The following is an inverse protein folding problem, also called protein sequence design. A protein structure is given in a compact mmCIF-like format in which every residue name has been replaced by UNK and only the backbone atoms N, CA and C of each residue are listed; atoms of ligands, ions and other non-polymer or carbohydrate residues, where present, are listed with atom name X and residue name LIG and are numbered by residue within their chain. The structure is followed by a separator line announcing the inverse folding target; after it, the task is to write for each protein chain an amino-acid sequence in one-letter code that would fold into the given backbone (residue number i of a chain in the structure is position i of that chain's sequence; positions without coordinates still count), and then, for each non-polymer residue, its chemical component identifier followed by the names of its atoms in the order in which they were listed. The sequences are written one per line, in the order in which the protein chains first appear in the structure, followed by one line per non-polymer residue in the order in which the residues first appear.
data_IF_059937180786
#
_entry.id   IF_059937180786
#
_cell.length_a   1.000
_cell.length_b   1.000
_cell.length_c   1.000
_cell.angle_alpha   90.00
_cell.angle_beta   90.00
_cell.angle_gamma   90.00
#
_symmetry.space_group_name_H-M   'P 1'
#
loop_
_entity.id
_entity.type
_entity.pdbx_description
1 polymer ?
#
# COMPACT_ATOMS: atom_id res chain seq x y z
N UNK A 1 -10.72 52.15 9.56
CA UNK A 1 -9.84 51.01 9.21
C UNK A 1 -10.29 49.54 9.82
N UNK A 2 -11.52 49.00 9.10
CA UNK A 2 -12.04 47.72 9.62
C UNK A 2 -10.86 46.79 10.33
N UNK A 3 -10.66 46.43 11.06
CA UNK A 3 -9.42 45.87 11.40
C UNK A 3 -9.89 44.43 11.38
N UNK A 4 -9.58 43.28 10.22
CA UNK A 4 -9.72 42.28 9.84
C UNK A 4 -9.21 41.45 10.82
N UNK A 5 -10.32 40.98 11.55
CA UNK A 5 -9.92 39.79 12.57
C UNK A 5 -8.87 38.77 12.44
N UNK A 6 -8.34 37.94 13.24
CA UNK A 6 -7.50 37.21 12.58
C UNK A 6 -7.91 36.21 12.38
N UNK A 7 -7.68 35.48 11.03
CA UNK A 7 -8.33 34.43 10.41
C UNK A 7 -8.85 33.19 11.87
N UNK A 8 -9.17 32.82 11.75
CA UNK A 8 -10.05 31.27 12.19
C UNK A 8 -10.22 29.91 11.06
N UNK A 9 -9.68 28.99 11.56
CA UNK A 9 -9.76 27.29 11.05
C UNK A 9 -10.25 26.43 11.73
N UNK A 10 -10.86 25.58 11.12
CA UNK A 10 -10.92 24.88 11.86
C UNK A 10 -10.55 23.52 10.62
N UNK A 11 -9.30 22.80 11.46
CA UNK A 11 -9.54 21.23 11.01
C UNK A 11 -10.05 20.44 11.68
N UNK A 12 -11.51 19.32 10.74
CA UNK A 12 -11.44 18.59 11.44
C UNK A 12 -10.94 17.14 10.97
N UNK A 13 -10.48 16.28 12.01
CA UNK A 13 -10.05 14.71 12.53
C UNK A 13 -8.28 14.82 12.63
N UNK A 14 -7.51 14.28 13.38
CA UNK A 14 -6.40 14.84 14.08
C UNK A 14 -5.69 13.57 13.67
N UNK A 15 -6.09 12.75 12.38
CA UNK A 15 -5.01 11.97 11.71
C UNK A 15 -4.10 12.81 10.54
N UNK A 16 -2.79 11.79 10.40
CA UNK A 16 -1.97 12.81 9.77
C UNK A 16 -1.93 13.90 8.94
N UNK A 17 -2.78 13.31 7.86
CA UNK A 17 -3.86 14.64 7.18
C UNK A 17 -3.78 15.81 7.82
N UNK A 18 -4.83 15.92 8.98
CA UNK A 18 -5.18 17.23 9.84
C UNK A 18 -4.32 17.48 10.49
N UNK A 19 -3.37 17.30 11.04
CA UNK A 19 -2.18 17.83 11.66
C UNK A 19 -1.21 18.25 10.63
N UNK A 20 -0.93 17.71 9.07
CA UNK A 20 -0.09 18.37 8.88
C UNK A 20 -0.70 19.97 8.03
N UNK A 21 -1.83 19.13 7.85
CA UNK A 21 -3.39 20.26 7.46
C UNK A 21 -3.31 21.80 8.62
N UNK A 22 -2.76 21.65 9.44
CA UNK A 22 -2.91 22.77 10.59
C UNK A 22 -1.27 23.08 10.50
N UNK A 23 -0.79 22.46 10.77
CA UNK A 23 0.93 22.97 10.57
C UNK A 23 1.21 23.63 9.38
N UNK A 24 0.66 23.29 8.51
CA UNK A 24 1.20 24.11 7.10
C UNK A 24 0.06 25.36 7.23
N UNK A 25 -0.84 25.51 7.69
CA UNK A 25 -2.40 26.31 8.03
C UNK A 25 -1.54 27.23 8.81
N UNK A 26 -0.25 26.87 9.67
CA UNK A 26 -0.30 27.93 10.77
C UNK A 26 1.26 28.32 9.82
N UNK A 27 2.22 27.69 9.36
CA UNK A 27 3.20 28.37 8.36
C UNK A 27 2.23 29.19 7.46
N UNK A 28 1.57 29.14 6.65
CA UNK A 28 0.69 30.10 6.01
C UNK A 28 -0.22 31.10 6.41
N UNK A 29 -0.37 31.18 7.73
CA UNK A 29 -1.68 32.17 8.55
C UNK A 29 -0.99 32.84 9.66
N UNK A 30 0.47 32.71 9.78
CA UNK A 30 1.42 32.95 10.98
C UNK A 30 0.36 32.79 12.25
N UNK A 31 1.68 33.30 13.26
CA UNK A 31 1.43 33.12 14.84
C UNK A 31 -0.26 33.10 15.40
N UNK A 32 -0.85 34.57 14.51
CA UNK A 32 -2.46 35.17 14.71
C UNK A 32 -3.20 34.46 14.64
N UNK A 33 -3.07 33.72 13.51
CA UNK A 33 -4.50 32.72 13.17
C UNK A 33 -4.69 32.12 14.27
N UNK A 34 -6.21 31.71 14.25
CA UNK A 34 -6.79 30.83 15.10
C UNK A 34 -7.07 29.47 14.42
N UNK A 35 -5.97 28.56 15.03
CA UNK A 35 -6.49 27.20 13.91
C UNK A 35 -6.87 25.89 15.46
N UNK A 36 -7.98 25.47 15.01
CA UNK A 36 -8.67 24.65 15.83
C UNK A 36 -8.83 23.24 14.86
N UNK A 37 -8.15 22.07 15.79
CA UNK A 37 -8.20 20.81 15.72
C UNK A 37 -8.92 19.98 16.32
N UNK A 38 -9.75 19.34 15.45
CA UNK A 38 -11.19 18.89 16.01
C UNK A 38 -10.84 17.52 15.86
N UNK A 39 -10.72 16.55 17.00
CA UNK A 39 -10.54 14.85 16.91
C UNK A 39 -11.81 14.42 17.63
N UNK A 40 -12.37 13.22 17.20
CA UNK A 40 -13.28 12.55 17.58
C UNK A 40 -13.06 11.63 18.50
N UNK A 41 -12.08 10.99 18.32
CA UNK A 41 -11.13 10.13 19.81
C UNK A 41 -10.35 10.62 20.98
N UNK A 42 -10.39 9.77 21.62
CA UNK A 42 -9.56 10.33 22.70
C UNK A 42 -7.87 10.78 22.40
N UNK A 43 -7.12 10.38 21.58
CA UNK A 43 -5.98 10.49 21.24
C UNK A 43 -5.99 10.97 19.28
N UNK A 44 -4.59 11.69 19.31
CA UNK A 44 -4.47 11.93 17.61
C UNK A 44 -3.45 10.95 16.81
N UNK A 45 -2.97 11.24 15.58
CA UNK A 45 -2.45 10.22 15.07
C UNK A 45 -3.18 9.39 14.00
N UNK A 46 -4.78 9.08 14.60
CA UNK A 46 -5.50 8.64 13.77
C UNK A 46 -5.16 6.86 13.53
N UNK A 47 -4.34 6.46 12.32
CA UNK A 47 -4.41 5.39 11.64
C UNK A 47 -3.08 5.07 12.12
N UNK A 48 -1.53 6.21 12.49
CA UNK A 48 -0.21 6.02 12.94
C UNK A 48 -0.89 5.89 14.59
N UNK A 49 -0.67 4.65 14.71
CA UNK A 49 -0.53 4.10 16.59
C UNK A 49 0.57 2.99 16.92
N UNK A 50 1.01 3.94 18.22
CA UNK A 50 2.08 3.24 18.57
C UNK A 50 1.71 2.71 20.02
N UNK A 51 2.10 1.15 20.04
CA UNK A 51 1.46 0.89 21.85
C UNK A 51 2.79 0.12 22.44
N UNK A 52 2.63 0.16 23.85
CA UNK A 52 3.91 -0.72 24.29
C UNK A 52 3.13 -2.12 23.92
N UNK A 53 4.34 -3.12 23.88
CA UNK A 53 4.22 -4.80 23.69
C UNK A 53 5.32 -5.18 24.33
N UNK A 54 4.94 -5.92 25.83
CA UNK A 54 6.51 -6.46 26.46
C UNK A 54 7.39 -6.02 26.88
N UNK A 55 6.96 -4.25 26.92
CA UNK A 55 8.09 -3.03 27.05
C UNK A 55 8.25 -2.44 25.66
N UNK A 56 8.77 -3.07 24.80
CA UNK A 56 8.60 -2.38 23.85
C UNK A 56 7.53 -1.45 22.87
N UNK A 57 7.93 0.04 22.45
CA UNK A 57 6.92 0.54 21.78
C UNK A 57 6.96 -0.14 20.13
N UNK A 58 5.76 -0.96 20.03
CA UNK A 58 5.67 -1.27 18.65
C UNK A 58 4.46 -0.74 17.76
N UNK A 59 4.55 -0.18 16.97
CA UNK A 59 3.26 0.60 15.94
C UNK A 59 2.76 -0.56 15.31
N UNK A 60 1.37 -0.60 15.85
CA UNK A 60 -0.10 -1.25 15.23
C UNK A 60 -1.01 -1.08 14.24
N UNK A 61 -0.53 0.31 13.87
CA UNK A 61 -1.19 0.84 12.95
C UNK A 61 -0.14 1.18 11.54
N UNK A 62 -0.44 2.04 10.47
CA UNK A 62 0.39 2.52 9.76
C UNK A 62 2.08 2.78 10.12
N UNK A 63 3.17 1.71 9.84
CA UNK A 63 4.10 1.88 10.27
C UNK A 63 5.15 2.25 9.31
N UNK A 64 4.98 2.41 7.77
CA UNK A 64 6.06 2.64 6.79
C UNK A 64 5.14 3.64 5.87
N UNK A 65 5.96 4.34 5.19
CA UNK A 65 5.53 4.71 3.91
C UNK A 65 6.28 4.51 2.94
N UNK A 66 6.35 4.97 1.44
CA UNK A 66 6.95 4.31 0.22
C UNK A 66 8.16 5.73 0.03
N UNK A 67 9.24 5.40 0.18
CA UNK A 67 10.47 6.51 0.30
C UNK A 67 10.65 7.19 -0.94
N UNK A 68 10.22 6.62 -2.09
CA UNK A 68 10.61 7.46 -3.67
C UNK A 68 9.29 8.34 -3.43
N UNK A 69 8.49 8.52 -2.70
CA UNK A 69 7.80 9.60 -2.61
C UNK A 69 8.35 10.98 -2.16
N UNK A 70 7.81 12.32 -2.24
CA UNK A 70 9.37 13.15 -2.05
C UNK A 70 8.16 13.97 -0.65
N UNK A 71 7.06 13.56 -0.58
CA UNK A 71 6.07 14.26 0.32
C UNK A 71 6.68 14.18 1.71
N UNK A 72 6.41 12.83 1.83
CA UNK A 72 6.90 12.74 3.74
C UNK A 72 8.39 12.90 3.88
N UNK A 73 9.12 12.54 3.18
CA UNK A 73 10.81 12.87 3.56
C UNK A 73 10.73 14.38 3.76
N UNK A 74 10.48 14.98 2.53
CA UNK A 74 10.31 16.71 2.71
C UNK A 74 9.39 17.09 3.97
N UNK A 75 8.55 16.57 4.27
CA UNK A 75 7.56 16.95 6.03
C UNK A 75 8.90 16.37 6.65
N UNK A 76 9.53 15.51 6.89
CA UNK A 76 10.49 15.13 7.97
C UNK A 76 11.68 15.71 8.30
N UNK A 77 12.39 16.16 7.01
CA UNK A 77 13.26 17.30 6.60
C UNK A 77 12.69 18.59 7.19
N UNK A 78 12.17 19.40 6.95
CA UNK A 78 11.03 20.33 7.68
C UNK A 78 10.99 20.88 8.78
N UNK A 79 10.89 19.49 9.34
CA UNK A 79 10.38 19.51 11.05
C UNK A 79 11.96 18.87 11.66
N UNK A 80 12.83 18.73 10.82
CA UNK A 80 14.57 18.65 11.55
C UNK A 80 14.44 17.16 12.03
N UNK A 81 13.44 16.04 11.75
CA UNK A 81 13.35 14.14 12.00
C UNK A 81 13.91 13.44 10.59
N UNK A 82 14.86 14.11 9.49
CA UNK A 82 15.45 13.54 8.43
C UNK A 82 16.22 12.33 9.13
N UNK A 83 16.61 12.68 10.44
CA UNK A 83 17.80 11.18 11.25
C UNK A 83 17.44 10.73 11.30
N UNK A 84 15.78 10.61 11.85
CA UNK A 84 15.34 9.71 12.70
C UNK A 84 14.33 8.89 11.52
N UNK A 85 14.82 9.26 10.01
CA UNK A 85 14.00 8.13 9.05
C UNK A 85 15.20 6.64 8.90
N UNK A 86 14.44 5.65 9.21
CA UNK A 86 14.98 4.33 9.01
C UNK A 86 14.40 3.50 7.73
N UNK A 87 15.29 2.44 7.28
CA UNK A 87 14.90 1.81 5.92
C UNK A 87 14.87 0.70 6.47
N UNK A 88 14.01 -0.61 5.49
CA UNK A 88 14.03 -2.24 6.07
C UNK A 88 15.72 -2.41 6.02
N UNK A 89 15.73 -3.77 6.79
CA UNK A 89 16.96 -4.18 7.26
C UNK A 89 17.63 -5.08 6.09
N UNK A 90 16.94 -5.09 4.95
CA UNK A 90 16.59 -6.10 3.88
C UNK A 90 16.26 -7.13 3.90
N UNK A 91 15.92 -7.88 4.78
CA UNK A 91 15.20 -9.19 5.06
C UNK A 91 14.16 -9.55 3.89
N UNK A 92 14.11 -10.46 3.74
CA UNK A 92 13.21 -10.86 2.56
C UNK A 92 11.79 -11.10 3.08
N UNK A 93 10.51 -10.70 3.05
CA UNK A 93 9.73 -10.77 3.44
C UNK A 93 9.10 -11.99 2.69
N UNK A 94 8.14 -13.11 3.55
CA UNK A 94 7.71 -14.59 3.49
C UNK A 94 6.51 -14.33 3.57
N UNK A 95 5.68 -15.37 2.74
CA UNK A 95 4.20 -16.02 2.60
C UNK A 95 4.33 -16.85 3.60
N UNK A 96 3.20 -17.34 4.68
CA UNK A 96 3.04 -18.12 5.03
C UNK A 96 2.14 -18.86 4.88
N UNK A 97 1.92 -19.61 4.22
CA UNK A 97 0.89 -20.16 2.77
C UNK A 97 0.97 -21.86 3.08
N UNK A 98 -0.06 -22.83 2.77
CA UNK A 98 -0.05 -24.48 2.90
C UNK A 98 1.01 -24.82 3.96
N UNK A 99 1.00 -24.30 5.38
CA UNK A 99 1.82 -24.74 6.55
C UNK A 99 3.14 -25.01 6.39
N UNK A 100 3.82 -23.68 4.69
CA UNK A 100 5.06 -23.50 4.87
C UNK A 100 5.32 -21.61 4.59
N UNK A 101 6.46 -21.71 4.58
CA UNK A 101 7.52 -19.99 4.33
C UNK A 101 7.55 -20.37 3.22
N UNK A 102 6.99 -19.07 2.27
CA UNK A 102 7.75 -19.26 0.61
C UNK A 102 8.07 -18.05 0.60
N UNK A 103 9.35 -17.58 -0.54
CA UNK A 103 9.30 -16.18 -1.00
C UNK A 103 8.12 -15.89 -1.78
N UNK A 104 8.16 -14.03 -1.73
CA UNK A 104 7.68 -13.46 -2.52
C UNK A 104 7.67 -13.29 -3.87
N UNK A 105 6.48 -14.05 -4.56
CA UNK A 105 6.30 -14.36 -6.03
C UNK A 105 7.01 -13.35 -6.52
N UNK A 106 7.90 -13.56 -7.42
CA UNK A 106 8.23 -12.47 -8.68
C UNK A 106 7.38 -12.13 -9.89
N UNK A 107 7.49 -11.02 -10.75
CA UNK A 107 6.37 -11.47 -11.81
C UNK A 107 5.45 -11.40 -11.62
N UNK A 108 4.57 -10.59 -10.33
CA UNK A 108 3.66 -10.30 -10.29
C UNK A 108 3.06 -8.95 -9.86
N UNK A 109 1.73 -9.00 -10.26
CA UNK A 109 1.28 -7.50 -9.51
C UNK A 109 0.27 -7.34 -8.32
N UNK A 110 0.89 -7.78 -7.18
CA UNK A 110 0.18 -7.52 -5.71
C UNK A 110 -0.26 -9.08 -5.91
N UNK A 111 0.28 -9.76 -6.31
CA UNK A 111 -0.07 -11.38 -6.07
C UNK A 111 -0.20 -12.32 -7.49
N UNK A 112 -0.89 -11.38 -8.06
CA UNK A 112 -1.78 -11.67 -9.03
C UNK A 112 -0.57 -11.83 -10.16
N UNK A 113 -0.38 -13.00 -10.88
CA UNK A 113 0.35 -13.60 -11.67
C UNK A 113 0.87 -13.22 -13.30
N UNK A 114 1.89 -13.08 -13.95
CA UNK A 114 1.65 -12.44 -15.03
C UNK A 114 2.03 -14.31 -16.03
N UNK A 115 2.50 -15.01 -15.27
CA UNK A 115 2.33 -16.00 -15.96
C UNK A 115 2.62 -17.30 -14.63
N UNK A 116 2.47 -18.66 -15.20
CA UNK A 116 2.25 -19.97 -14.43
C UNK A 116 3.95 -19.77 -13.58
N UNK A 117 5.01 -19.63 -14.34
CA UNK A 117 6.15 -19.75 -12.99
C UNK A 117 6.29 -18.86 -12.01
N UNK A 118 5.64 -17.61 -11.47
CA UNK A 118 5.61 -16.90 -11.43
C UNK A 118 5.03 -17.77 -9.59
N UNK A 119 4.20 -18.40 -9.42
CA UNK A 119 3.68 -19.07 -8.61
C UNK A 119 4.11 -20.42 -8.27
N UNK A 120 5.34 -21.03 -8.86
CA UNK A 120 5.87 -22.18 -8.56
C UNK A 120 6.49 -22.59 -7.18
N UNK A 121 5.85 -23.30 -6.76
CA UNK A 121 6.16 -23.97 -5.49
C UNK A 121 5.29 -22.90 -4.28
N UNK A 122 4.24 -22.58 -4.88
CA UNK A 122 3.32 -21.75 -3.91
C UNK A 122 1.74 -21.96 -4.16
N UNK A 123 1.38 -23.12 -4.99
CA UNK A 123 0.29 -23.26 -5.74
C UNK A 123 0.59 -24.66 -6.53
N UNK A 124 -0.34 -25.65 -6.24
CA UNK A 124 -0.65 -26.84 -7.24
C UNK A 124 -0.28 -26.90 -8.66
N UNK A 125 -0.13 -27.97 -8.81
CA UNK A 125 0.15 -28.18 -10.35
C UNK A 125 -1.07 -27.82 -11.51
N UNK A 126 -2.33 -27.94 -11.06
CA UNK A 126 -3.47 -27.69 -11.75
C UNK A 126 -3.66 -26.41 -11.47
N UNK A 127 -3.35 -26.05 -10.53
CA UNK A 127 -3.56 -24.39 -10.92
C UNK A 127 -2.30 -23.81 -11.04
N UNK A 128 -1.36 -24.63 -11.53
CA UNK A 128 -0.41 -24.00 -12.04
C UNK A 128 -0.63 -24.02 -14.01
N UNK A 129 -1.17 -25.12 -14.54
CA UNK A 129 -1.94 -25.48 -15.59
C UNK A 129 -2.98 -24.32 -16.12
N UNK A 130 -4.03 -24.34 -15.01
CA UNK A 130 -5.02 -23.50 -15.32
C UNK A 130 -4.39 -21.53 -15.73
N UNK A 131 -3.43 -21.46 -14.97
CA UNK A 131 -2.85 -20.14 -15.10
C UNK A 131 -2.24 -20.59 -16.66
N UNK A 132 -1.27 -21.42 -16.97
CA UNK A 132 -0.53 -21.50 -18.52
C UNK A 132 -1.43 -21.50 -19.17
N UNK A 133 -2.77 -21.54 -19.29
CA UNK A 133 -3.85 -22.19 -20.01
C UNK A 133 -4.81 -20.61 -20.20
N UNK A 134 -4.71 -19.45 -19.12
CA UNK A 134 -5.86 -18.22 -18.79
C UNK A 134 -5.77 -17.89 -20.08
N UNK A 135 -3.98 -17.35 -21.25
CA UNK A 135 -4.15 -16.55 -22.56
C UNK A 135 -5.26 -17.21 -23.61
N UNK A 136 -5.49 -18.05 -23.35
CA UNK A 136 -6.16 -18.85 -24.44
C UNK A 136 -7.94 -18.61 -23.98
N UNK A 137 -8.62 -18.29 -22.40
CA UNK A 137 -9.89 -18.47 -22.58
C UNK A 137 -10.33 -16.79 -22.97
N UNK A 138 -11.35 -16.77 -23.39
CA UNK A 138 -11.33 -15.45 -23.84
C UNK A 138 -11.79 -14.48 -22.23
N UNK A 139 -11.81 -13.56 -21.91
CA UNK A 139 -11.67 -11.77 -20.93
C UNK A 139 -13.04 -11.67 -20.96
N UNK A 140 -13.91 -11.69 -20.20
CA UNK A 140 -15.31 -10.71 -20.45
C UNK A 140 -14.27 -9.06 -19.09
N UNK A 141 -14.57 -8.01 -19.51
CA UNK A 141 -13.67 -7.00 -19.00
C UNK A 141 -15.55 -5.82 -18.81
N UNK A 142 -15.51 -5.64 -17.63
CA UNK A 142 -16.90 -4.33 -17.48
C UNK A 142 -16.23 -3.39 -16.71
N UNK A 143 -16.30 -2.42 -18.55
CA UNK A 143 -15.35 -0.92 -18.13
C UNK A 143 -16.11 0.00 -17.59
N UNK A 144 -17.54 -0.23 -17.41
CA UNK A 144 -18.25 0.64 -16.06
C UNK A 144 -18.24 0.40 -14.83
N UNK A 145 -18.33 -0.99 -14.75
CA UNK A 145 -18.44 -2.00 -13.41
C UNK A 145 -16.77 -1.86 -12.48
N UNK A 146 -16.93 -2.63 -11.36
CA UNK A 146 -15.89 -2.36 -10.53
C UNK A 146 -15.61 -3.66 -9.70
N UNK A 147 -15.31 -5.06 -10.53
CA UNK A 147 -15.32 -5.94 -9.94
C UNK A 147 -14.24 -6.27 -8.73
N UNK A 148 -14.69 -7.07 -7.82
CA UNK A 148 -13.42 -7.14 -6.47
C UNK A 148 -12.41 -8.20 -7.53
N UNK A 149 -11.29 -7.74 -6.99
CA UNK A 149 -10.04 -8.47 -6.94
C UNK A 149 -9.76 -10.02 -6.76
N UNK A 150 -10.61 -10.45 -6.13
CA UNK A 150 -10.82 -11.75 -5.70
C UNK A 150 -11.55 -13.11 -7.02
N UNK A 151 -12.94 -11.85 -6.66
CA UNK A 151 -13.41 -12.92 -8.01
C UNK A 151 -13.20 -12.42 -9.34
N UNK A 152 -12.27 -11.79 -9.74
CA UNK A 152 -11.29 -11.30 -10.96
C UNK A 152 -10.72 -12.49 -11.19
N UNK A 153 -9.76 -12.62 -10.36
CA UNK A 153 -8.72 -13.71 -10.19
C UNK A 153 -8.71 -15.38 -9.83
N UNK A 154 -10.25 -15.28 -9.15
CA UNK A 154 -10.68 -16.81 -8.62
C UNK A 154 -11.08 -16.97 -10.08
N UNK A 155 -11.86 -16.35 -10.60
CA UNK A 155 -12.83 -16.68 -12.22
C UNK A 155 -11.86 -16.83 -13.00
N UNK A 156 -10.60 -16.35 -13.27
CA UNK A 156 -9.11 -16.77 -14.40
C UNK A 156 -8.20 -17.65 -13.66
N UNK A 157 -7.79 -17.35 -12.75
CA UNK A 157 -6.72 -18.73 -12.09
C UNK A 157 -7.11 -19.41 -11.01
N UNK A 158 -8.27 -19.32 -10.45
CA UNK A 158 -8.73 -20.27 -9.17
C UNK A 158 -8.43 -19.38 -7.95
N UNK A 159 -9.31 -20.09 -6.80
CA UNK A 159 -9.45 -19.67 -5.49
C UNK A 159 -7.92 -20.11 -4.62
N UNK A 160 -7.27 -20.44 -4.99
CA UNK A 160 -5.66 -20.83 -4.91
C UNK A 160 -4.59 -19.91 -4.96
N UNK A 161 -4.88 -19.17 -5.93
CA UNK A 161 -4.16 -18.07 -5.92
C UNK A 161 -4.39 -16.87 -5.04
N UNK A 162 -6.04 -16.69 -5.57
CA UNK A 162 -6.58 -15.66 -4.28
C UNK A 162 -5.98 -15.76 -2.75
N UNK A 163 -6.01 -17.39 -2.15
CA UNK A 163 -5.91 -16.88 -0.63
C UNK A 163 -4.25 -17.33 -0.89
N UNK A 164 -3.72 -18.13 -1.48
CA UNK A 164 -1.94 -17.81 -1.17
C UNK A 164 -0.82 -17.32 -1.85
N UNK A 165 -1.42 -16.21 -2.48
CA UNK A 165 -0.62 -15.05 -3.36
C UNK A 165 -1.51 -14.09 -3.18
N UNK A 166 -1.97 -13.29 -3.44
CA UNK A 166 -3.51 -12.14 -3.80
C UNK A 166 -3.35 -11.63 -2.08
N UNK A 167 -4.08 -12.67 -1.50
CA UNK A 167 -4.26 -11.75 -0.18
C UNK A 167 -3.30 -11.82 0.80
N UNK A 168 -2.25 -12.41 0.81
CA UNK A 168 -1.14 -12.42 1.82
C UNK A 168 -0.74 -10.94 1.40
N UNK A 169 -0.73 -10.50 -0.05
CA UNK A 169 0.42 -9.37 -0.11
C UNK A 169 -0.79 -7.76 -0.63
N UNK A 170 -1.51 -8.40 -0.86
CA UNK A 170 -3.40 -7.21 -0.69
C UNK A 170 -3.49 -6.94 0.71
N UNK A 171 -3.36 -8.04 1.91
CA UNK A 171 -3.64 -7.79 2.78
C UNK A 171 -2.61 -7.37 4.17
N UNK A 172 -1.28 -7.32 3.38
CA UNK A 172 -0.17 -6.45 3.64
C UNK A 172 -0.32 -4.99 3.58
N UNK A 173 -0.62 -4.57 2.29
CA UNK A 173 -0.43 -2.87 2.24
C UNK A 173 -2.11 -2.44 2.88
N UNK A 174 -3.15 -3.09 2.74
CA UNK A 174 -4.58 -2.71 2.68
C UNK A 174 -4.72 -2.94 3.94
N UNK A 175 -4.37 -3.72 4.43
CA UNK A 175 -4.98 -4.86 5.71
C UNK A 175 -6.90 -5.36 5.70
N UNK A 176 -7.00 -5.41 4.48
CA UNK A 176 -8.46 -6.21 4.01
C UNK A 176 -8.00 -6.86 2.96
N UNK A 177 -9.11 -8.06 2.77
CA UNK A 177 -8.74 -9.19 2.64
C UNK A 177 -9.55 -8.67 0.32
N UNK A 178 -8.98 -9.47 -0.49
CA UNK A 178 -8.96 -9.01 -1.66
C UNK A 178 -10.45 -9.44 -2.49
N UNK A 179 -11.19 -9.81 -1.68
CA UNK A 179 -12.91 -9.74 -2.11
C UNK A 179 -13.48 -8.44 -1.84
N UNK A 180 -12.91 -7.73 -0.44
CA UNK A 180 -14.17 -6.29 -0.77
C UNK A 180 -12.99 -5.26 -1.49
N UNK A 181 -11.67 -5.29 -2.14
CA UNK A 181 -11.26 -4.37 -2.65
C UNK A 181 -11.50 -4.26 -4.56
N UNK A 182 -12.15 -3.54 -4.65
CA UNK A 182 -12.33 -3.38 -5.94
C UNK A 182 -10.64 -3.07 -7.22
N UNK A 183 -10.89 -3.74 -7.96
CA UNK A 183 -9.77 -3.55 -9.11
C UNK A 183 -9.39 -2.11 -9.97
N UNK A 184 -10.53 -1.21 -9.35
CA UNK A 184 -9.99 0.07 -9.98
C UNK A 184 -9.79 1.09 -9.02
N UNK A 185 -10.14 0.61 -7.97
CA UNK A 185 -9.99 1.30 -6.77
C UNK A 185 -8.12 0.99 -5.97
N UNK A 186 -7.44 0.19 -6.25
CA UNK A 186 -6.77 -0.92 -5.62
C UNK A 186 -5.66 -1.40 -6.55
N UNK A 187 -6.07 -1.14 -7.88
CA UNK A 187 -4.94 -1.67 -8.87
C UNK A 187 -5.45 -0.74 -10.42
N UNK A 188 -4.88 0.67 -9.82
CA UNK A 188 -5.54 1.28 -11.39
C UNK A 188 -4.72 1.25 -12.33
N UNK A 189 -3.76 0.66 -12.84
CA UNK A 189 -2.84 0.36 -13.34
C UNK A 189 -3.13 -1.01 -14.47
N UNK A 190 -3.79 -2.07 -13.40
CA UNK A 190 -4.35 -3.64 -13.79
C UNK A 190 -5.65 -3.01 -14.58
N UNK A 191 -6.44 -2.31 -14.17
CA UNK A 191 -7.72 -1.46 -14.81
C UNK A 191 -7.33 -0.68 -15.75
N UNK A 192 -6.17 -0.24 -15.90
CA UNK A 192 -6.46 0.54 -17.12
C UNK A 192 -5.73 -0.39 -18.39
N UNK A 193 -4.85 -1.42 -17.78
CA UNK A 193 -4.83 -2.41 -19.21
C UNK A 193 -5.46 -2.98 -19.44
N UNK A 194 -6.76 -3.22 -18.47
CA UNK A 194 -8.04 -4.24 -18.78
C UNK A 194 -8.86 -3.36 -19.57
N UNK A 195 -9.01 -2.02 -19.40
CA UNK A 195 -9.77 -0.90 -20.49
C UNK A 195 -8.87 -0.59 -21.81
N UNK A 196 -7.88 -0.76 -22.05
CA UNK A 196 -6.65 -0.14 -23.20
C UNK A 196 -7.09 -2.15 -23.69
N UNK A 197 -8.15 -2.80 -23.66
CA UNK A 197 -8.38 -4.12 -24.20
C UNK A 197 -7.17 -5.38 -23.97
N UNK A 198 -6.44 -5.23 -22.70
CA UNK A 198 -5.72 -6.65 -22.78
C UNK A 198 -6.78 -8.09 -23.12
N UNK A 199 -5.87 -8.63 -23.82
CA UNK A 199 -6.97 -10.12 -23.85
C UNK A 199 -7.10 -11.12 -23.21
N UNK A 200 -6.40 -11.12 -22.21
CA UNK A 200 -6.06 -11.57 -20.79
C UNK A 200 -5.61 -11.24 -19.93
N UNK A 201 -6.05 -11.41 -18.86
CA UNK A 201 -5.55 -11.36 -17.13
C UNK A 201 -3.82 -11.21 -17.06
N UNK A 202 -3.23 -12.55 -17.60
CA UNK A 202 -1.35 -12.15 -17.51
C UNK A 202 -1.22 -11.56 -18.44
N UNK A 203 -1.47 -10.92 -19.36
CA UNK A 203 -1.36 -9.79 -20.34
C UNK A 203 -1.47 -8.20 -19.71
N UNK A 204 -2.51 -8.09 -19.02
CA UNK A 204 -3.27 -7.21 -18.26
C UNK A 204 -1.97 -7.12 -17.29
N UNK A 205 -1.68 -7.74 -16.42
CA UNK A 205 -0.54 -7.83 -15.54
C UNK A 205 0.58 -7.52 -15.92
N UNK A 206 1.15 -8.24 -16.89
CA UNK A 206 2.09 -7.91 -17.79
C UNK A 206 2.65 -6.52 -18.15
N UNK A 207 1.52 -5.77 -18.58
CA UNK A 207 1.25 -4.43 -19.07
C UNK A 207 1.58 -3.74 -17.66
N UNK A 208 0.91 -3.96 -16.69
CA UNK A 208 1.29 -3.35 -15.30
C UNK A 208 1.72 -3.51 -14.67
N UNK A 209 2.79 -4.20 -14.75
CA UNK A 209 4.30 -4.22 -14.07
C UNK A 209 4.65 -2.98 -14.68
N UNK A 210 5.99 -3.11 -13.65
CA UNK A 210 6.71 -1.77 -13.41
C UNK A 210 8.19 -2.19 -14.50
N UNK A 211 8.25 -1.50 -15.76
CA UNK A 211 9.70 -2.11 -16.45
C UNK A 211 10.81 -2.12 -15.09
N UNK A 212 11.38 -3.51 -15.49
CA UNK A 212 12.97 -4.06 -15.07
C UNK A 212 13.55 -2.77 -13.98
N UNK A 213 13.82 -2.64 -12.86
CA UNK A 213 14.43 -1.72 -12.85
C UNK A 213 16.17 -1.95 -13.04
N UNK A 214 16.59 -1.49 -13.60
CA UNK A 214 18.42 -1.80 -13.58
C UNK A 214 19.46 -1.21 -12.83
N UNK A 215 18.84 -0.85 -11.85
CA UNK A 215 19.54 -0.43 -10.69
C UNK A 215 19.21 -1.25 -9.30
N UNK A 216 20.04 -1.99 -8.25
CA UNK A 216 19.87 -2.34 -7.58
C UNK A 216 19.99 -1.53 -5.78
N UNK A 217 18.74 -1.22 -5.56
CA UNK A 217 19.23 -0.87 -4.37
C UNK A 217 19.89 -1.18 -3.00
N UNK A 218 20.92 -0.49 -3.28
CA UNK A 218 22.09 -0.53 -2.68
C UNK A 218 22.04 0.76 -1.15
N UNK A 219 20.95 0.54 -0.41
CA UNK A 219 21.20 1.12 0.91
C UNK A 219 22.04 0.14 1.89
N UNK A 220 22.58 1.14 2.68
CA UNK A 220 23.50 0.15 4.19
C UNK A 220 22.41 0.30 5.63
N UNK A 221 22.46 -1.26 6.06
CA UNK A 221 21.92 -1.39 6.96
C UNK A 221 21.72 -0.62 8.41
N UNK A 222 20.82 0.22 8.76
CA UNK A 222 21.12 0.54 10.01
C UNK A 222 19.95 0.67 10.99
N UNK A 223 19.73 0.16 11.91
CA UNK A 223 19.03 0.23 13.32
C UNK A 223 17.07 -0.41 13.57
N UNK A 224 16.78 -0.55 14.54
CA UNK A 224 15.46 -1.10 14.36
C UNK A 224 14.30 0.18 14.46
N UNK A 225 13.62 0.15 13.79
CA UNK A 225 12.41 1.26 13.54
C UNK A 225 12.58 2.35 14.93
N UNK A 226 12.50 3.49 14.31
CA UNK A 226 12.02 4.66 15.52
C UNK A 226 10.42 5.26 14.81
N UNK A 227 9.72 5.33 15.70
CA UNK A 227 8.35 5.68 15.73
C UNK A 227 8.27 7.13 14.84
N UNK A 228 7.34 7.43 14.37
CA UNK A 228 6.89 9.11 13.87
C UNK A 228 6.16 9.62 15.50
N UNK A 229 5.95 9.05 16.32
CA UNK A 229 5.10 9.64 17.49
C UNK A 229 6.27 10.20 18.76
N UNK A 230 7.66 9.90 18.54
CA UNK A 230 8.39 10.46 19.72
C UNK A 230 8.94 11.83 19.58
N UNK A 231 8.90 12.70 18.92
CA UNK A 231 8.98 13.67 18.32
C UNK A 231 7.83 14.88 18.72
#
# INVERSE_FOLDING_TARGET
MSGAGAPSVAVVGGGITGLVAAYRLRRLLGAHARIVLLEGSERLGGKLRTVPLAGDPVDVGAEAFIGRRPEVPALLEELGLSDQLVHPSGARPLIYAGAALHPLPSGTLMGIPADAGSLTGLVDADTLARIAAEPTVPLYWDRAGDVSVADLVADRFGEQVVRRSVDPLLGGVYSGLSDTAGVRATLPTLAAALDAGAPSLSEAVTRALPAPRTRPCSAPARRPYGTLLDA
#
